data_IF_705136851401
#
_entry.id   IF_705136851401
#
_cell.length_a   1.000
_cell.length_b   1.000
_cell.length_c   1.000
_cell.angle_alpha   90.00
_cell.angle_beta   90.00
_cell.angle_gamma   90.00
#
_symmetry.space_group_name_H-M   'P 1'
#
loop_
_entity.id
_entity.type
_entity.pdbx_description
1 polymer ?
#
# COMPACT_ATOMS: atom_id res chain seq x y z
N UNK A 1 3.27 -8.48 -28.60
CA UNK A 1 3.51 -9.07 -27.77
C UNK A 1 2.55 -9.16 -26.34
N UNK A 2 2.27 -10.24 -25.73
CA UNK A 2 1.90 -10.41 -24.42
C UNK A 2 2.81 -10.56 -23.62
N UNK A 3 3.06 -9.58 -22.64
CA UNK A 3 4.22 -9.44 -21.14
C UNK A 3 3.11 -9.76 -20.68
N UNK A 4 3.84 -11.25 -19.69
CA UNK A 4 2.94 -11.94 -18.57
C UNK A 4 3.00 -10.56 -17.49
N UNK A 5 1.78 -10.44 -16.90
CA UNK A 5 1.74 -9.48 -15.68
C UNK A 5 2.49 -10.58 -14.80
N UNK A 6 3.33 -10.44 -14.13
CA UNK A 6 4.31 -10.79 -13.39
C UNK A 6 3.75 -10.75 -11.82
N UNK A 7 2.82 -11.73 -11.53
CA UNK A 7 1.97 -12.03 -10.54
C UNK A 7 3.46 -12.17 -9.43
N UNK A 8 3.95 -11.37 -8.33
CA UNK A 8 5.07 -11.52 -7.38
C UNK A 8 4.31 -12.57 -6.47
N UNK A 9 5.26 -13.47 -6.61
CA UNK A 9 5.40 -14.67 -5.47
C UNK A 9 5.40 -14.24 -4.21
N UNK A 10 4.43 -14.20 -3.24
CA UNK A 10 3.99 -13.76 -1.98
C UNK A 10 5.16 -14.69 -1.16
N UNK A 11 5.59 -14.57 -0.50
CA UNK A 11 6.44 -15.68 0.90
C UNK A 11 5.32 -16.13 1.59
N UNK A 12 5.57 -17.24 2.18
CA UNK A 12 4.73 -17.86 3.23
C UNK A 12 4.80 -16.71 4.64
N UNK A 13 3.98 -16.13 5.19
CA UNK A 13 3.74 -15.29 6.34
C UNK A 13 3.76 -13.94 5.74
N UNK A 14 3.26 -13.40 4.66
CA UNK A 14 3.73 -12.33 3.93
C UNK A 14 2.05 -11.97 3.64
N UNK A 15 1.28 -10.55 3.44
CA UNK A 15 0.50 -10.53 2.61
C UNK A 15 0.74 -9.81 0.94
N UNK A 16 0.24 -10.29 0.23
CA UNK A 16 -0.12 -9.69 -0.79
C UNK A 16 -0.62 -8.54 -1.21
N UNK A 17 -0.85 -7.54 -2.41
CA UNK A 17 -1.17 -6.46 -2.95
C UNK A 17 -2.81 -6.77 -2.61
N UNK A 18 -3.38 -7.85 -2.76
CA UNK A 18 -4.69 -8.47 -3.14
C UNK A 18 -5.32 -8.79 -1.17
N UNK A 19 -4.38 -9.04 -0.47
CA UNK A 19 -5.17 -9.21 1.09
C UNK A 19 -4.84 -8.02 2.11
N UNK A 20 -4.62 -6.99 1.14
CA UNK A 20 -4.37 -5.56 1.74
C UNK A 20 -5.42 -4.57 1.40
N UNK A 21 -5.91 -3.32 2.25
CA UNK A 21 -6.31 -2.73 2.16
C UNK A 21 -6.30 -1.55 2.43
N UNK A 22 -6.29 -0.55 1.87
CA UNK A 22 -6.11 1.14 2.14
C UNK A 22 -6.64 2.08 2.83
N UNK A 23 -7.04 2.30 4.51
CA UNK A 23 -7.72 3.18 4.74
C UNK A 23 -7.22 4.58 4.47
N UNK A 24 -7.93 5.67 3.91
CA UNK A 24 -7.60 7.28 3.61
C UNK A 24 -8.45 7.70 5.18
N UNK A 25 -7.41 9.10 5.13
CA UNK A 25 -7.88 10.12 6.06
C UNK A 25 -9.40 10.46 5.72
N UNK A 26 -10.37 11.05 6.32
CA UNK A 26 -11.74 11.18 6.20
C UNK A 26 -11.06 12.37 5.54
N UNK A 27 -12.05 13.00 3.97
CA UNK A 27 -12.50 13.89 3.49
C UNK A 27 -11.59 13.64 2.16
N UNK A 28 -10.29 12.66 1.74
CA UNK A 28 -9.43 12.44 1.15
C UNK A 28 -10.34 12.25 -0.60
N UNK A 29 -9.89 12.98 -1.49
CA UNK A 29 -10.51 13.21 -2.78
C UNK A 29 -10.22 12.09 -3.73
N UNK A 30 -11.38 11.40 -4.23
CA UNK A 30 -10.78 10.39 -5.03
C UNK A 30 -9.86 10.43 -5.97
N UNK A 31 -9.47 11.73 -6.66
CA UNK A 31 -8.35 11.98 -7.35
C UNK A 31 -7.21 11.38 -6.90
N UNK A 32 -6.90 11.82 -4.91
CA UNK A 32 -6.02 11.10 -4.64
C UNK A 32 -6.09 9.94 -4.02
N UNK A 33 -6.94 8.96 -3.77
CA UNK A 33 -7.24 8.07 -3.55
C UNK A 33 -7.08 6.99 -4.93
N UNK A 34 -7.17 7.57 -6.15
CA UNK A 34 -6.32 6.78 -7.52
C UNK A 34 -5.14 7.20 -7.08
N UNK A 35 -4.60 8.21 -7.42
CA UNK A 35 -2.88 8.09 -7.03
C UNK A 35 -2.66 7.12 -6.21
N UNK A 36 -2.68 7.68 -5.39
CA UNK A 36 -2.12 6.30 -3.58
C UNK A 36 -2.82 5.37 -3.94
N UNK A 37 -3.74 4.50 -4.91
CA UNK A 37 -4.19 2.97 -4.93
C UNK A 37 -3.10 2.49 -6.33
N UNK A 38 -3.06 3.54 -7.12
CA UNK A 38 -2.07 3.60 -8.61
C UNK A 38 -1.20 3.08 -8.31
N UNK A 39 -0.18 3.74 -7.27
CA UNK A 39 1.05 3.64 -6.31
C UNK A 39 1.23 2.59 -5.67
N UNK A 40 0.10 1.97 -4.76
CA UNK A 40 0.33 0.58 -4.17
C UNK A 40 0.06 -0.67 -4.94
N UNK A 41 -1.14 -0.33 -5.81
CA UNK A 41 -0.75 -1.57 -7.03
C UNK A 41 0.42 -1.37 -8.35
N UNK A 42 1.10 -0.65 -8.32
CA UNK A 42 1.75 -0.44 -9.21
C UNK A 42 1.06 0.05 -10.41
N UNK A 43 0.01 0.31 -10.41
CA UNK A 43 -0.87 0.37 -11.90
C UNK A 43 -0.68 1.86 -12.45
N UNK A 44 0.56 2.60 -11.90
CA UNK A 44 0.35 3.80 -12.78
C UNK A 44 1.20 3.18 -14.40
N UNK A 45 0.62 4.05 -15.03
CA UNK A 45 1.58 3.21 -16.55
C UNK A 45 2.51 3.85 -16.86
N UNK A 46 2.49 5.58 -16.29
CA UNK A 46 3.65 6.17 -16.69
C UNK A 46 3.80 7.44 -15.69
N UNK A 47 4.76 8.23 -15.82
CA UNK A 47 5.02 9.55 -14.62
C UNK A 47 4.08 10.50 -15.40
N UNK A 48 3.54 10.65 -16.65
CA UNK A 48 2.77 11.13 -16.88
C UNK A 48 0.89 11.40 -16.53
N UNK A 49 0.88 10.40 -16.02
CA UNK A 49 -0.23 9.74 -15.39
C UNK A 49 -0.08 9.99 -14.01
N UNK A 50 0.96 10.26 -13.45
CA UNK A 50 1.03 10.94 -11.92
C UNK A 50 0.84 12.56 -12.41
N UNK A 51 1.33 13.29 -13.05
CA UNK A 51 1.73 14.44 -13.29
C UNK A 51 -0.09 14.83 -13.31
N UNK A 52 -0.97 14.57 -14.41
CA UNK A 52 -2.13 14.10 -14.70
C UNK A 52 -3.31 14.78 -13.58
N UNK A 53 -2.64 13.50 -12.62
CA UNK A 53 -3.71 13.17 -11.24
C UNK A 53 -3.52 14.55 -10.16
N UNK A 54 -2.10 14.69 -10.42
CA UNK A 54 -1.26 15.84 -9.63
C UNK A 54 -2.21 17.33 -9.93
N UNK A 55 -1.70 17.50 -11.36
CA UNK A 55 -3.03 18.83 -12.21
C UNK A 55 -4.09 18.62 -11.52
N UNK A 56 -5.10 17.50 -11.91
CA UNK A 56 -6.34 17.19 -11.10
C UNK A 56 -6.37 16.97 -9.53
N UNK A 57 -5.40 18.31 -8.84
CA UNK A 57 -5.19 18.34 -7.31
C UNK A 57 -5.33 17.05 -6.88
N UNK A 58 -5.11 16.17 -6.88
CA UNK A 58 -4.35 14.98 -5.93
C UNK A 58 -3.55 15.21 -5.24
N UNK A 59 -3.42 15.10 -3.41
CA UNK A 59 -2.48 15.48 -2.82
C UNK A 59 -1.18 14.29 -2.34
N UNK A 60 -0.31 14.42 -3.39
CA UNK A 60 0.63 13.36 -3.30
C UNK A 60 1.53 12.99 -1.95
N UNK A 61 0.80 13.76 -1.13
CA UNK A 61 2.02 13.78 0.78
C UNK A 61 0.84 13.53 1.49
N UNK A 62 -0.33 12.91 1.04
CA UNK A 62 -1.24 11.47 1.57
C UNK A 62 -0.45 10.14 2.24
N UNK A 63 -1.01 9.61 3.82
CA UNK A 63 -0.26 9.16 4.34
C UNK A 63 -1.61 8.03 4.47
N UNK A 64 -1.76 6.72 3.20
CA UNK A 64 -2.40 6.10 3.58
C UNK A 64 -2.21 4.94 4.49
N UNK A 65 -3.07 4.15 5.36
CA UNK A 65 -2.97 3.47 6.22
C UNK A 65 -3.07 2.05 5.36
N UNK A 66 -2.07 0.87 5.61
CA UNK A 66 -2.57 -0.21 5.33
C UNK A 66 -2.64 -1.41 6.36
N UNK A 67 -3.72 -2.15 6.11
CA UNK A 67 -3.85 -3.01 7.09
C UNK A 67 -4.83 -3.87 6.31
N UNK A 68 -4.35 -5.55 6.72
CA UNK A 68 -5.23 -6.71 6.04
C UNK A 68 -6.85 -6.31 6.03
N UNK A 69 -6.98 -7.03 5.04
CA UNK A 69 -8.49 -7.22 4.10
C UNK A 69 -9.33 -7.25 5.44
N UNK A 70 -9.79 -6.67 5.58
CA UNK A 70 -11.28 -6.98 6.93
C UNK A 70 -10.76 -6.65 8.10
N UNK A 71 -9.49 -7.18 8.75
CA UNK A 71 -9.12 -6.18 9.86
C UNK A 71 -9.78 -4.90 10.48
N UNK A 72 -9.91 -5.42 11.78
CA UNK A 72 -10.75 -3.92 12.53
C UNK A 72 -9.51 -2.83 13.02
N UNK A 73 -8.61 -3.22 13.20
CA UNK A 73 -7.32 -2.39 13.72
C UNK A 73 -7.13 -1.35 12.91
N UNK A 74 -6.38 -0.11 13.04
CA UNK A 74 -5.99 0.99 12.41
C UNK A 74 -4.41 0.45 11.71
N UNK A 75 -4.36 0.66 10.07
CA UNK A 75 -3.20 0.31 9.69
C UNK A 75 -2.08 1.13 9.96
N UNK A 76 -1.01 1.26 9.11
CA UNK A 76 0.52 1.47 9.23
C UNK A 76 0.40 2.68 8.20
N UNK A 77 0.62 3.94 8.68
CA UNK A 77 0.43 4.89 7.41
C UNK A 77 1.84 5.29 6.86
N UNK A 78 1.79 5.07 5.29
CA UNK A 78 3.03 5.24 4.68
C UNK A 78 3.16 6.24 3.71
N UNK A 79 3.88 7.33 3.40
CA UNK A 79 4.06 8.38 2.36
C UNK A 79 3.89 7.46 1.18
N UNK A 80 3.15 8.00 0.06
CA UNK A 80 3.32 7.81 -1.01
C UNK A 80 4.84 7.62 -1.95
N UNK A 81 5.61 8.48 -1.44
CA UNK A 81 6.82 8.59 -1.87
C UNK A 81 7.71 7.40 -1.32
N UNK A 82 7.37 6.90 0.31
CA UNK A 82 8.04 5.37 0.71
C UNK A 82 7.39 4.72 0.15
N UNK A 83 6.21 4.41 -0.42
CA UNK A 83 5.69 3.49 -0.89
C UNK A 83 6.18 3.07 -2.36
N UNK A 84 6.46 4.50 -3.50
CA UNK A 84 6.90 4.31 -4.71
C UNK A 84 8.52 4.08 -4.57
N UNK A 85 8.95 4.04 -4.27
CA UNK A 85 10.32 3.86 -4.03
C UNK A 85 10.35 3.14 -3.35
N UNK A 86 9.70 1.96 -2.45
CA UNK A 86 10.00 0.25 -1.67
C UNK A 86 10.90 -0.27 -2.76
N UNK A 87 10.33 -0.38 -3.96
CA UNK A 87 10.75 -1.79 -5.40
C UNK A 87 11.90 -1.12 -5.62
N UNK A 88 12.53 0.17 -5.64
CA UNK A 88 13.84 0.48 -6.34
C UNK A 88 14.98 0.26 -5.34
N UNK A 89 14.58 -0.13 -3.67
CA UNK A 89 15.81 -0.63 -2.68
C UNK A 89 16.46 -1.91 -2.55
N UNK A 90 15.93 -2.85 -3.42
CA UNK A 90 16.19 -4.32 -3.22
C UNK A 90 15.52 -4.85 -2.07
N UNK A 91 14.85 -4.37 -1.27
CA UNK A 91 14.21 -4.55 0.14
C UNK A 91 15.39 -3.72 1.31
N UNK A 92 16.06 -3.22 0.80
CA UNK A 92 17.22 -2.37 1.27
C UNK A 92 16.45 -1.88 2.64
N UNK A 93 15.72 -0.85 2.33
CA UNK A 93 14.67 0.22 3.08
C UNK A 93 13.62 -0.75 4.29
N UNK A 94 13.29 -0.69 5.53
CA UNK A 94 12.70 -1.30 6.16
C UNK A 94 11.56 -1.55 5.24
N UNK A 95 10.89 -3.02 5.53
CA UNK A 95 9.84 -3.58 5.07
C UNK A 95 8.78 -2.49 5.25
N UNK A 96 7.42 -3.01 4.03
CA UNK A 96 6.33 -2.51 4.02
C UNK A 96 5.34 -3.20 4.89
N UNK A 97 4.72 -2.60 6.31
CA UNK A 97 3.86 -3.75 7.14
C UNK A 97 2.14 -3.11 6.77
N UNK A 98 1.64 -4.50 7.20
CA UNK A 98 0.22 -3.83 7.19
C UNK A 98 -0.10 -4.46 8.71
N UNK A 99 -0.71 -3.72 10.01
CA UNK A 99 -1.37 -4.01 10.56
C UNK A 99 -2.64 -5.40 10.57
N UNK A 100 -2.92 -6.46 11.20
CA UNK A 100 -4.32 -7.42 11.12
C UNK A 100 -4.53 -7.30 12.92
N UNK A 101 -5.93 -7.95 13.09
CA UNK A 101 -6.31 -7.99 14.27
C UNK A 101 -5.46 -9.23 14.99
N UNK A 102 -4.91 -8.64 16.49
CA UNK A 102 -4.02 -9.96 17.07
C UNK A 102 -5.04 -11.36 17.48
N UNK A 103 -3.83 -12.37 16.99
CA UNK A 103 -4.80 -13.74 17.47
C UNK A 103 -4.94 -14.13 19.02
N UNK A 104 -4.14 -13.19 19.64
CA UNK A 104 -4.65 -13.26 21.23
C UNK A 104 -5.30 -12.48 21.80
N UNK A 105 -6.11 -13.01 22.85
CA UNK A 105 -7.76 -12.02 23.58
C UNK A 105 -7.31 -11.44 24.33
N UNK A 106 -5.75 -10.21 24.65
CA UNK A 106 -5.52 -9.96 25.58
C UNK A 106 -6.04 -8.11 25.46
N UNK A 107 -6.39 -7.73 26.18
CA UNK A 107 -7.07 -6.52 25.77
C UNK A 107 -6.43 -5.09 25.69
N UNK A 108 -4.44 -5.24 25.46
CA UNK A 108 -4.09 -4.09 25.06
C UNK A 108 -3.83 -4.19 23.45
N UNK A 109 -5.24 -4.25 22.36
CA UNK A 109 -5.46 -4.23 21.32
C UNK A 109 -4.42 -3.81 19.99
N UNK A 110 -3.21 -3.96 20.01
CA UNK A 110 -2.05 -3.47 19.56
C UNK A 110 -1.60 -4.51 18.00
N UNK A 111 -2.74 -4.61 17.73
CA UNK A 111 -2.83 -5.38 16.19
C UNK A 111 -2.09 -5.70 15.51
N UNK A 112 -1.30 -6.96 15.65
CA UNK A 112 -0.25 -7.82 14.66
C UNK A 112 0.42 -6.89 13.64
N UNK A 113 2.21 -7.27 13.29
CA UNK A 113 2.57 -6.11 12.35
C UNK A 113 2.60 -7.29 10.93
N UNK A 114 2.17 -7.63 9.86
CA UNK A 114 2.26 -8.48 8.63
C UNK A 114 3.19 -7.72 7.78
N UNK A 115 4.45 -8.32 7.40
CA UNK A 115 5.20 -7.59 5.56
C UNK A 115 4.25 -8.17 4.88
N UNK A 116 4.23 -6.76 4.13
CA UNK A 116 3.69 -6.59 2.44
C UNK A 116 4.34 -6.85 1.64
N UNK A 117 3.97 -7.66 0.49
CA UNK A 117 4.86 -8.07 -0.81
C UNK A 117 4.03 -7.33 -1.23
N UNK A 118 4.19 -5.86 -2.26
CA UNK A 118 3.80 -5.01 -3.35
C UNK A 118 4.22 -5.40 -4.99
N UNK A 119 3.32 -5.04 -5.94
CA UNK A 119 3.80 -5.51 -7.12
C UNK A 119 5.06 -4.63 -7.45
N UNK A 120 6.37 -4.82 -8.41
CA UNK A 120 6.97 -4.33 -9.16
C UNK A 120 6.77 -3.54 -10.16
N UNK A 121 7.21 -2.21 -9.99
CA UNK A 121 7.25 -1.58 -11.66
C UNK A 121 7.19 -2.32 -12.95
#
# INVERSE_FOLDING_TARGET
AVVPTTTVDVPDGCLGVNDIEARFPYGTSDVTKSLALGIIGRTIPSPQHVTDLIEQRANPNIKPQLRKKGSKVDGFGYSLLTLAVHDKADNTFSAIHARQDDDDDDDDDEGDECRVVLPQW
#
